data_IF_722103252011
#
_entry.id   IF_722103252011
#
_cell.length_a   1.000
_cell.length_b   1.000
_cell.length_c   1.000
_cell.angle_alpha   90.00
_cell.angle_beta   90.00
_cell.angle_gamma   90.00
#
_symmetry.space_group_name_H-M   'P 1'
#
loop_
_entity.id
_entity.type
_entity.pdbx_description
1 polymer ?
#
# COMPACT_ATOMS: atom_id res chain seq x y z
N UNK A 1 -17.06 48.20 -11.95
CA UNK A 1 -16.30 48.86 -13.02
C UNK A 1 -17.51 48.53 -14.24
N UNK A 2 -17.73 49.45 -15.08
CA UNK A 2 -18.21 49.45 -16.46
C UNK A 2 -16.48 49.15 -17.39
N UNK A 3 -16.51 47.96 -18.43
CA UNK A 3 -16.83 48.79 -19.71
C UNK A 3 -17.87 47.33 -19.99
N UNK A 4 -18.34 47.08 -21.80
CA UNK A 4 -18.26 48.23 -22.77
C UNK A 4 -19.48 47.92 -23.37
N UNK A 5 -19.83 48.57 -24.60
CA UNK A 5 -21.09 48.73 -25.37
C UNK A 5 -20.25 47.83 -26.71
N UNK A 6 -21.42 46.89 -27.50
CA UNK A 6 -21.66 46.50 -28.88
C UNK A 6 -22.13 47.36 -30.51
N UNK A 7 -21.46 48.57 -30.26
CA UNK A 7 -21.59 48.87 -31.79
C UNK A 7 -22.08 47.45 -32.71
N UNK A 8 -22.92 48.22 -33.38
CA UNK A 8 -22.92 47.31 -34.60
C UNK A 8 -23.79 48.37 -36.05
N UNK A 9 -22.47 48.90 -37.05
CA UNK A 9 -23.12 49.77 -37.67
C UNK A 9 -23.73 48.59 -38.44
N UNK A 10 -25.09 49.42 -39.67
CA UNK A 10 -25.43 48.71 -40.96
C UNK A 10 -25.52 49.96 -42.29
N UNK A 11 -24.19 49.60 -42.68
CA UNK A 11 -23.54 50.86 -43.67
C UNK A 11 -24.55 50.68 -44.86
N UNK A 12 -25.09 52.75 -44.62
CA UNK A 12 -25.00 53.39 -46.05
C UNK A 12 -25.88 53.09 -47.17
N UNK A 13 -27.43 53.42 -47.05
CA UNK A 13 -28.37 53.41 -47.95
C UNK A 13 -27.82 54.73 -48.55
N UNK A 14 -27.25 54.45 -49.97
CA UNK A 14 -27.22 54.92 -51.40
C UNK A 14 -28.51 55.63 -52.32
N UNK A 15 -28.62 56.99 -52.52
CA UNK A 15 -29.36 57.25 -53.14
C UNK A 15 -29.68 57.01 -54.28
N UNK A 16 -31.49 56.92 -54.52
CA UNK A 16 -32.00 56.57 -55.82
C UNK A 16 -33.75 56.22 -55.75
N UNK A 17 -34.93 56.44 -56.50
CA UNK A 17 -34.90 57.48 -57.53
C UNK A 17 -36.68 57.45 -57.59
N UNK A 18 -37.04 58.84 -57.89
CA UNK A 18 -36.99 60.05 -58.32
C UNK A 18 -37.88 60.71 -57.74
N UNK A 19 -38.19 62.42 -58.21
CA UNK A 19 -38.72 63.29 -58.44
C UNK A 19 -39.81 62.82 -58.62
N UNK A 20 -40.71 63.59 -57.89
CA UNK A 20 -42.55 63.26 -58.27
C UNK A 20 -42.99 65.18 -58.04
N UNK A 21 -42.40 65.94 -58.41
CA UNK A 21 -42.87 67.46 -58.79
C UNK A 21 -43.24 67.35 -59.94
N UNK A 22 -45.42 67.22 -59.16
CA UNK A 22 -45.84 67.08 -60.15
C UNK A 22 -47.69 66.85 -59.18
N UNK A 23 -47.49 66.15 -57.94
CA UNK A 23 -48.80 66.20 -57.22
C UNK A 23 -48.92 67.46 -56.57
N UNK A 24 -48.26 68.51 -56.53
CA UNK A 24 -48.68 69.31 -55.62
C UNK A 24 -49.87 70.21 -55.91
N UNK A 25 -50.91 69.63 -56.91
CA UNK A 25 -52.20 70.17 -57.00
C UNK A 25 -53.24 69.06 -56.92
N UNK A 26 -53.08 68.04 -56.21
CA UNK A 26 -53.86 66.80 -56.18
C UNK A 26 -54.58 66.62 -54.77
N UNK A 27 -55.66 67.43 -54.33
CA UNK A 27 -55.85 67.48 -53.08
C UNK A 27 -57.20 65.77 -53.35
N UNK A 28 -56.59 64.96 -53.30
CA UNK A 28 -57.63 64.00 -52.79
C UNK A 28 -58.37 63.94 -51.65
N UNK A 29 -59.35 64.16 -51.62
CA UNK A 29 -60.61 64.26 -50.53
C UNK A 29 -60.64 62.90 -50.56
N UNK A 30 -60.45 62.33 -49.20
CA UNK A 30 -61.04 61.04 -49.22
C UNK A 30 -62.42 60.61 -48.87
N UNK A 31 -63.21 61.55 -49.07
CA UNK A 31 -64.19 61.73 -48.10
C UNK A 31 -65.40 61.74 -49.30
N UNK A 32 -65.42 61.62 -50.68
CA UNK A 32 -66.06 61.12 -51.73
C UNK A 32 -66.48 59.90 -52.02
N UNK A 33 -68.10 59.58 -52.26
CA UNK A 33 -68.27 58.45 -52.18
C UNK A 33 -67.72 57.47 -53.54
N UNK A 34 -66.55 57.68 -54.03
CA UNK A 34 -66.34 57.27 -55.19
C UNK A 34 -64.63 57.24 -55.47
N UNK A 35 -64.38 56.53 -54.29
CA UNK A 35 -62.77 56.45 -54.21
C UNK A 35 -62.38 54.68 -54.65
N UNK A 36 -63.36 53.95 -54.61
CA UNK A 36 -63.12 52.92 -54.71
C UNK A 36 -63.41 52.27 -56.09
N UNK A 37 -64.24 53.14 -56.95
CA UNK A 37 -64.13 52.64 -58.38
C UNK A 37 -62.52 52.75 -59.15
N UNK A 38 -62.13 53.81 -58.42
CA UNK A 38 -60.40 54.23 -59.46
C UNK A 38 -59.31 53.50 -58.91
N UNK A 39 -59.26 53.02 -57.53
CA UNK A 39 -58.60 51.96 -56.92
C UNK A 39 -58.12 50.78 -58.40
N UNK A 40 -59.36 50.14 -58.44
CA UNK A 40 -59.73 48.90 -59.05
C UNK A 40 -59.53 49.17 -60.49
N UNK A 41 -59.65 50.34 -61.05
CA UNK A 41 -59.54 50.51 -63.06
C UNK A 41 -57.53 50.61 -62.47
N UNK A 42 -57.23 51.26 -61.98
CA UNK A 42 -55.41 51.26 -61.59
C UNK A 42 -55.12 49.65 -61.40
N UNK A 43 -55.48 49.43 -60.49
CA UNK A 43 -55.10 47.82 -60.38
C UNK A 43 -55.21 46.99 -61.27
N UNK A 44 -56.62 47.05 -61.96
CA UNK A 44 -56.20 46.36 -63.73
C UNK A 44 -55.51 46.53 -64.25
N UNK A 45 -55.12 47.83 -64.84
CA UNK A 45 -54.74 48.34 -65.66
C UNK A 45 -53.22 47.92 -65.26
N UNK A 46 -52.38 47.89 -64.37
CA UNK A 46 -51.33 47.30 -63.97
C UNK A 46 -51.20 45.71 -64.09
N UNK A 47 -52.54 45.26 -63.68
CA UNK A 47 -52.19 43.24 -63.93
C UNK A 47 -52.00 42.83 -65.07
N UNK A 48 -52.58 43.58 -66.62
CA UNK A 48 -52.67 43.63 -67.55
C UNK A 48 -50.89 43.98 -68.25
N UNK A 49 -50.35 45.11 -67.79
CA UNK A 49 -49.22 45.22 -68.35
C UNK A 49 -48.15 44.38 -67.92
N UNK A 50 -48.14 43.63 -66.61
CA UNK A 50 -47.37 42.82 -65.66
C UNK A 50 -47.64 41.48 -66.87
N UNK A 51 -48.56 41.12 -67.31
CA UNK A 51 -49.11 39.70 -67.81
C UNK A 51 -48.18 39.94 -69.67
N UNK A 52 -48.43 40.88 -69.95
CA UNK A 52 -47.80 40.91 -71.33
C UNK A 52 -46.17 41.22 -71.38
N UNK A 53 -45.84 41.15 -70.61
CA UNK A 53 -44.11 41.49 -70.02
C UNK A 53 -43.74 40.02 -69.46
N UNK A 54 -44.65 39.11 -68.82
CA UNK A 54 -44.05 37.85 -69.13
C UNK A 54 -44.43 36.80 -69.97
N UNK A 55 -45.25 37.23 -71.15
CA UNK A 55 -45.39 36.31 -72.68
C UNK A 55 -44.40 36.86 -73.37
N UNK A 56 -43.90 37.97 -73.38
CA UNK A 56 -42.59 39.03 -74.26
C UNK A 56 -41.73 37.61 -74.15
N UNK A 57 -41.07 37.56 -72.82
CA UNK A 57 -40.06 37.17 -72.24
C UNK A 57 -39.80 35.64 -72.66
N UNK A 58 -40.78 35.56 -72.12
CA UNK A 58 -40.87 33.61 -72.52
C UNK A 58 -40.79 32.87 -74.41
N UNK A 59 -40.59 34.14 -74.96
CA UNK A 59 -40.73 33.99 -76.42
C UNK A 59 -39.37 34.32 -76.69
N UNK A 60 -38.31 34.21 -76.08
CA UNK A 60 -37.08 35.03 -76.69
C UNK A 60 -35.80 34.64 -75.75
N UNK A 61 -35.80 33.45 -75.11
CA UNK A 61 -34.82 32.64 -74.59
C UNK A 61 -34.48 31.39 -75.08
N UNK A 62 -33.03 30.75 -75.18
CA UNK A 62 -32.60 29.76 -76.87
C UNK A 62 -32.56 28.96 -75.58
N UNK A 63 -32.05 27.72 -75.60
CA UNK A 63 -32.43 26.64 -75.15
C UNK A 63 -30.38 26.27 -73.94
N UNK A 64 -29.51 26.71 -74.68
CA UNK A 64 -28.17 26.72 -74.14
C UNK A 64 -28.25 27.09 -72.69
N UNK A 65 -28.98 27.72 -72.55
CA UNK A 65 -29.00 28.39 -71.17
C UNK A 65 -28.80 27.49 -69.86
N UNK A 66 -29.67 26.35 -70.61
CA UNK A 66 -30.37 25.03 -69.46
C UNK A 66 -29.10 24.29 -69.54
N UNK A 67 -28.16 24.49 -70.69
CA UNK A 67 -26.74 23.49 -70.59
C UNK A 67 -26.06 23.59 -69.32
N UNK A 68 -25.55 25.09 -69.47
CA UNK A 68 -24.88 25.92 -68.90
C UNK A 68 -25.15 26.01 -67.38
N UNK A 69 -26.43 25.65 -67.08
CA UNK A 69 -27.40 25.47 -65.66
C UNK A 69 -27.03 24.09 -64.58
N UNK A 70 -26.77 23.27 -65.63
CA UNK A 70 -26.26 21.55 -65.01
C UNK A 70 -25.29 21.24 -64.65
N UNK A 71 -24.25 21.94 -65.01
CA UNK A 71 -22.82 21.57 -65.09
C UNK A 71 -22.38 22.18 -63.78
N UNK A 72 -22.61 23.56 -63.39
CA UNK A 72 -21.71 23.71 -62.32
C UNK A 72 -22.35 22.94 -61.18
N UNK A 73 -23.62 22.89 -60.94
CA UNK A 73 -24.10 22.54 -59.95
C UNK A 73 -24.03 21.51 -59.28
N UNK A 74 -22.85 20.45 -59.43
CA UNK A 74 -22.36 19.26 -59.08
C UNK A 74 -21.27 18.96 -57.94
N UNK A 75 -20.33 19.56 -57.74
CA UNK A 75 -19.17 19.47 -56.73
C UNK A 75 -18.94 20.79 -56.33
N UNK A 76 -19.53 21.51 -55.72
CA UNK A 76 -19.06 22.21 -55.02
C UNK A 76 -20.51 22.35 -54.02
N UNK A 77 -20.17 22.18 -52.18
CA UNK A 77 -21.40 22.62 -51.32
C UNK A 77 -21.26 24.12 -51.29
N UNK A 78 -22.18 24.91 -52.09
CA UNK A 78 -22.92 25.93 -51.05
C UNK A 78 -22.38 26.74 -50.41
N UNK A 79 -21.94 27.98 -49.93
CA UNK A 79 -21.25 28.86 -48.78
C UNK A 79 -22.64 28.77 -48.14
N UNK A 80 -23.90 28.76 -48.16
CA UNK A 80 -25.06 28.95 -47.84
C UNK A 80 -25.32 27.33 -46.67
N UNK A 81 -25.10 26.21 -47.34
CA UNK A 81 -25.12 25.02 -47.45
C UNK A 81 -23.93 24.93 -46.07
N UNK A 82 -22.64 25.04 -45.77
CA UNK A 82 -21.67 25.50 -44.83
C UNK A 82 -22.22 26.31 -43.65
N UNK A 83 -22.44 27.41 -44.15
CA UNK A 83 -23.31 28.66 -43.05
C UNK A 83 -24.24 27.87 -42.42
N UNK A 84 -25.25 27.07 -42.98
CA UNK A 84 -26.24 26.31 -42.61
C UNK A 84 -26.19 25.05 -41.56
N UNK A 85 -24.87 24.07 -42.10
CA UNK A 85 -24.26 23.29 -40.96
C UNK A 85 -23.49 23.77 -40.09
N UNK A 86 -22.89 24.90 -39.95
CA UNK A 86 -22.46 25.36 -38.88
C UNK A 86 -23.40 25.99 -38.07
N UNK A 87 -24.79 26.78 -38.65
CA UNK A 87 -25.74 27.49 -37.80
C UNK A 87 -26.43 26.04 -36.97
N UNK A 88 -27.06 25.08 -37.48
CA UNK A 88 -27.19 23.66 -37.09
C UNK A 88 -26.32 23.00 -36.48
N UNK A 89 -25.05 23.19 -36.07
CA UNK A 89 -24.01 22.71 -35.14
C UNK A 89 -24.04 24.07 -33.68
N UNK A 90 -23.70 24.88 -34.13
CA UNK A 90 -23.96 25.89 -33.09
C UNK A 90 -25.46 25.80 -32.30
N UNK A 91 -26.35 25.78 -32.94
CA UNK A 91 -27.75 25.61 -31.99
C UNK A 91 -27.91 24.89 -31.15
N UNK A 92 -27.90 23.35 -31.71
CA UNK A 92 -27.14 21.97 -31.04
C UNK A 92 -26.37 22.14 -29.87
N UNK A 93 -25.01 22.98 -30.14
CA UNK A 93 -23.54 23.35 -28.95
C UNK A 93 -24.92 24.42 -27.44
N UNK A 94 -25.76 25.33 -27.95
CA UNK A 94 -26.36 26.17 -27.65
C UNK A 94 -27.53 25.58 -26.50
N UNK A 95 -28.40 24.37 -27.46
CA UNK A 95 -29.34 23.53 -26.36
C UNK A 95 -29.00 22.73 -25.52
N UNK A 96 -27.49 21.84 -25.44
CA UNK A 96 -26.65 21.52 -24.47
C UNK A 96 -26.25 22.10 -23.54
N UNK A 97 -25.50 23.55 -23.56
CA UNK A 97 -25.34 24.90 -22.96
C UNK A 97 -26.48 24.94 -21.71
N UNK A 98 -27.85 25.11 -22.68
CA UNK A 98 -29.05 25.49 -22.12
C UNK A 98 -29.91 24.57 -20.73
N UNK A 99 -29.18 22.94 -21.05
CA UNK A 99 -29.49 22.09 -20.46
C UNK A 99 -28.92 21.53 -19.16
N UNK A 100 -27.78 21.82 -19.49
CA UNK A 100 -26.52 21.97 -18.10
C UNK A 100 -26.96 23.17 -17.07
N UNK A 101 -27.30 24.37 -17.77
CA UNK A 101 -27.54 25.37 -17.00
C UNK A 101 -29.11 25.31 -16.08
N UNK A 102 -29.75 24.71 -16.94
CA UNK A 102 -31.16 23.91 -16.42
C UNK A 102 -30.84 22.93 -15.19
N UNK A 103 -30.39 22.12 -15.26
CA UNK A 103 -29.70 20.75 -14.59
C UNK A 103 -28.93 21.31 -13.04
N UNK A 104 -28.36 22.36 -13.50
CA UNK A 104 -27.67 23.37 -12.29
C UNK A 104 -28.37 23.92 -11.48
N UNK A 105 -29.47 24.26 -11.62
CA UNK A 105 -30.33 25.53 -11.19
C UNK A 105 -31.35 24.52 -10.71
N UNK A 106 -31.62 23.13 -10.99
CA UNK A 106 -32.50 22.57 -10.16
C UNK A 106 -31.59 22.17 -8.77
N UNK A 107 -29.88 21.46 -9.10
CA UNK A 107 -29.11 20.98 -8.13
C UNK A 107 -28.92 22.44 -6.81
N UNK A 108 -28.90 23.29 -7.47
CA UNK A 108 -28.36 24.71 -6.57
C UNK A 108 -29.83 24.91 -5.88
N UNK A 109 -30.96 24.82 -6.52
CA UNK A 109 -32.84 25.01 -5.75
C UNK A 109 -32.66 23.63 -4.49
N UNK A 110 -31.77 22.23 -4.91
CA UNK A 110 -31.91 21.43 -3.76
C UNK A 110 -31.24 22.02 -2.65
N UNK A 111 -29.85 22.12 -2.89
CA UNK A 111 -28.84 22.30 -2.11
C UNK A 111 -29.34 23.76 -0.90
N UNK A 112 -30.11 24.82 -1.34
CA UNK A 112 -30.65 26.14 -1.03
C UNK A 112 -31.55 25.25 0.02
N UNK A 113 -32.45 24.59 -0.46
CA UNK A 113 -33.85 23.52 0.53
C UNK A 113 -33.12 22.45 1.41
N UNK A 114 -32.02 21.97 0.83
CA UNK A 114 -31.34 21.27 1.99
C UNK A 114 -31.26 22.24 3.67
N UNK A 115 -30.07 22.60 3.14
CA UNK A 115 -29.16 24.19 3.94
C UNK A 115 -30.17 24.82 4.84
N UNK A 116 -31.44 25.44 4.09
CA UNK A 116 -32.73 25.82 4.74
C UNK A 116 -33.08 24.77 5.71
N UNK A 117 -33.23 23.48 5.72
CA UNK A 117 -34.12 22.24 6.84
C UNK A 117 -33.12 22.19 8.28
N UNK A 118 -31.58 22.39 7.49
CA UNK A 118 -30.58 21.90 8.51
C UNK A 118 -30.66 23.16 9.34
N UNK A 119 -30.17 24.68 8.87
CA UNK A 119 -30.09 25.32 9.97
C UNK A 119 -31.82 25.75 10.49
N UNK A 120 -32.75 25.61 10.40
CA UNK A 120 -34.17 24.90 11.01
C UNK A 120 -34.13 23.86 11.79
N UNK A 121 -33.60 22.76 11.45
CA UNK A 121 -33.02 22.00 12.87
C UNK A 121 -31.98 21.82 13.33
N UNK A 122 -31.33 23.00 13.47
CA UNK A 122 -30.10 23.08 14.37
C UNK A 122 -31.03 25.01 15.32
N UNK A 123 -31.37 25.79 14.66
CA UNK A 123 -32.44 26.59 15.70
C UNK A 123 -33.11 25.69 16.81
N UNK A 124 -33.83 25.10 16.61
CA UNK A 124 -34.75 24.13 17.53
C UNK A 124 -33.53 23.38 18.17
N UNK A 125 -32.75 22.98 17.73
CA UNK A 125 -31.88 22.16 18.72
C UNK A 125 -31.20 23.45 19.91
N UNK A 126 -30.85 24.27 19.26
CA UNK A 126 -30.19 25.39 20.18
C UNK A 126 -31.33 26.05 21.35
N UNK A 127 -32.38 26.41 20.26
CA UNK A 127 -33.61 26.92 21.59
C UNK A 127 -33.76 25.72 22.74
N UNK A 128 -34.08 24.78 22.13
CA UNK A 128 -33.94 23.13 23.42
C UNK A 128 -32.86 23.31 24.57
N UNK A 129 -32.21 23.48 24.25
CA UNK A 129 -30.46 23.84 24.63
C UNK A 129 -30.43 24.91 25.97
N UNK A 130 -30.98 25.91 25.42
CA UNK A 130 -31.18 26.91 26.25
C UNK A 130 -31.87 27.20 26.93
N UNK A 131 -33.29 26.29 27.03
CA UNK A 131 -34.21 26.40 27.66
C UNK A 131 -34.06 25.12 28.91
N UNK A 132 -33.61 24.17 28.53
CA UNK A 132 -32.39 23.27 29.19
C UNK A 132 -31.48 23.44 30.18
N UNK A 133 -31.02 24.43 29.88
CA UNK A 133 -29.54 25.06 30.51
C UNK A 133 -30.28 26.44 31.73
N UNK A 134 -31.23 27.21 31.25
CA UNK A 134 -32.20 27.82 32.00
C UNK A 134 -32.37 27.12 33.64
N UNK A 135 -32.89 26.26 33.05
CA UNK A 135 -33.85 25.04 33.66
C UNK A 135 -32.60 24.53 35.18
N UNK A 136 -31.88 24.33 34.69
CA UNK A 136 -30.33 23.80 35.50
C UNK A 136 -30.01 24.60 35.93
N UNK A 137 -30.38 26.07 35.75
CA UNK A 137 -29.83 27.11 36.25
C UNK A 137 -30.33 27.81 37.51
N UNK A 138 -31.84 27.37 37.51
CA UNK A 138 -32.67 27.67 38.84
C UNK A 138 -32.66 26.50 39.21
N UNK A 139 -32.49 25.29 39.28
CA UNK A 139 -32.24 23.97 39.93
C UNK A 139 -31.16 24.11 40.95
N UNK A 140 -29.93 24.88 40.14
CA UNK A 140 -29.04 25.18 40.82
C UNK A 140 -28.62 26.30 42.11
N UNK A 141 -29.61 27.02 41.30
CA UNK A 141 -29.56 28.18 42.35
C UNK A 141 -30.52 27.54 43.90
N UNK A 142 -31.70 26.76 43.58
CA UNK A 142 -32.32 26.52 44.57
C UNK A 142 -31.18 25.30 45.72
N UNK A 143 -30.88 24.33 44.57
CA UNK A 143 -29.78 23.49 45.29
C UNK A 143 -28.89 24.37 46.44
N UNK A 144 -28.18 25.53 45.74
CA UNK A 144 -27.34 26.16 46.77
C UNK A 144 -28.23 27.00 48.09
N UNK A 145 -29.85 27.72 47.81
CA UNK A 145 -30.57 27.93 48.83
C UNK A 145 -30.68 26.83 49.92
N UNK A 146 -30.86 25.79 49.77
CA UNK A 146 -31.37 24.25 50.18
C UNK A 146 -29.93 23.91 51.30
N UNK A 147 -29.15 23.96 50.57
CA UNK A 147 -27.58 23.42 51.18
C UNK A 147 -27.52 24.79 52.31
N UNK A 148 -27.31 26.12 51.88
CA UNK A 148 -27.88 26.70 52.85
C UNK A 148 -28.78 27.04 54.10
N UNK A 149 -29.83 26.52 53.80
CA UNK A 149 -30.88 26.78 54.55
C UNK A 149 -30.69 25.39 55.41
N UNK A 150 -30.11 23.96 55.13
CA UNK A 150 -29.90 22.98 55.68
C UNK A 150 -28.41 22.50 56.54
N UNK A 151 -27.87 24.21 56.76
CA UNK A 151 -26.30 23.74 57.59
C UNK A 151 -25.36 22.97 56.57
N UNK A 152 -25.56 22.37 55.56
CA UNK A 152 -24.69 21.27 55.50
C UNK A 152 -23.68 21.79 54.02
N UNK A 153 -23.31 23.11 54.04
CA UNK A 153 -22.76 23.57 53.22
C UNK A 153 -21.27 23.81 53.94
N UNK A 154 -19.75 22.81 53.74
CA UNK A 154 -18.50 23.66 53.94
C UNK A 154 -18.03 24.74 54.10
N UNK A 155 -17.63 25.75 54.36
CA UNK A 155 -17.51 27.03 54.43
C UNK A 155 -16.80 27.24 53.09
N UNK A 156 -16.43 28.05 52.12
CA UNK A 156 -15.51 28.31 51.44
C UNK A 156 -14.03 28.52 51.48
N UNK A 157 -13.80 28.91 52.92
CA UNK A 157 -12.77 28.78 53.45
C UNK A 157 -12.26 27.26 53.90
N UNK A 158 -13.22 26.39 53.68
CA UNK A 158 -12.52 24.74 54.36
C UNK A 158 -12.13 24.51 53.32
N UNK A 159 -13.49 24.66 51.78
CA UNK A 159 -12.85 24.10 50.43
C UNK A 159 -11.34 25.02 50.32
N UNK A 160 -11.08 25.95 50.29
CA UNK A 160 -9.65 26.72 50.16
C UNK A 160 -8.43 26.47 51.01
N UNK A 161 -8.81 25.70 51.82
CA UNK A 161 -8.05 24.78 53.03
C UNK A 161 -7.89 23.02 52.41
N UNK A 162 -8.40 22.51 52.11
CA UNK A 162 -8.78 21.56 51.51
C UNK A 162 -8.07 20.98 50.16
N UNK A 163 -8.21 22.21 49.58
CA UNK A 163 -7.22 22.48 47.92
C UNK A 163 -6.02 22.65 48.40
N UNK A 164 -5.90 23.29 49.52
CA UNK A 164 -3.96 23.77 49.75
C UNK A 164 -3.67 22.52 50.19
N UNK A 165 -4.09 21.73 51.14
CA UNK A 165 -3.50 20.53 51.52
C UNK A 165 -3.44 19.40 50.86
N UNK A 166 -4.56 19.09 50.00
CA UNK A 166 -4.67 17.92 49.13
C UNK A 166 -3.50 18.50 47.87
N UNK A 167 -2.64 19.66 47.78
CA UNK A 167 -1.67 20.24 47.23
C UNK A 167 -0.11 19.96 47.66
N UNK A 168 -0.32 20.04 48.85
CA UNK A 168 0.98 19.71 49.82
C UNK A 168 1.63 18.42 49.54
N UNK A 169 -0.06 17.38 49.54
CA UNK A 169 0.09 15.61 49.55
C UNK A 169 0.36 15.66 48.02
N UNK A 170 -0.24 16.24 47.42
CA UNK A 170 0.70 15.95 45.42
C UNK A 170 2.12 16.44 45.41
N UNK A 171 2.79 17.50 46.10
CA UNK A 171 3.33 17.61 46.33
C UNK A 171 4.59 16.86 46.68
N UNK A 172 4.60 16.18 47.91
CA UNK A 172 4.80 15.09 48.96
C UNK A 172 5.24 13.67 47.94
N UNK A 173 3.70 13.40 47.16
CA UNK A 173 3.75 12.49 46.06
C UNK A 173 4.93 12.30 45.32
N UNK A 174 5.14 13.69 44.31
CA UNK A 174 5.55 13.78 43.43
C UNK A 174 7.44 13.50 43.47
N UNK A 175 7.09 14.29 45.11
CA UNK A 175 9.07 13.91 45.29
C UNK A 175 9.19 12.61 45.94
N UNK A 176 8.25 11.65 46.35
CA UNK A 176 8.51 10.36 46.27
C UNK A 176 8.53 9.45 44.89
N UNK A 177 7.64 10.19 44.19
CA UNK A 177 7.98 9.65 43.02
C UNK A 177 9.34 9.85 42.15
N UNK A 178 9.89 11.26 41.84
CA UNK A 178 11.18 11.22 41.99
C UNK A 178 12.26 10.76 42.44
N UNK A 179 12.19 10.30 43.97
CA UNK A 179 12.83 9.32 45.05
C UNK A 179 12.97 8.15 44.50
N UNK A 180 11.66 7.43 43.90
CA UNK A 180 11.72 6.32 43.33
C UNK A 180 12.50 5.58 42.16
N UNK A 181 11.94 6.79 41.20
CA UNK A 181 12.81 6.94 39.95
C UNK A 181 14.05 6.62 40.00
N UNK A 182 14.86 7.52 40.88
CA UNK A 182 16.26 7.75 41.26
C UNK A 182 16.86 6.38 41.45
N UNK A 183 16.19 5.56 42.08
CA UNK A 183 16.29 4.17 42.69
C UNK A 183 16.15 3.40 41.42
N UNK A 184 15.51 3.12 41.10
CA UNK A 184 14.84 2.30 40.01
C UNK A 184 16.44 2.41 38.80
N UNK A 185 16.69 3.78 38.34
CA UNK A 185 17.72 4.02 37.57
C UNK A 185 19.22 3.88 38.23
N UNK A 186 19.16 3.65 39.33
CA UNK A 186 20.60 3.30 40.53
C UNK A 186 20.29 1.33 40.50
N UNK A 187 19.42 0.86 40.18
CA UNK A 187 19.24 -0.86 40.25
C UNK A 187 19.51 -1.26 38.55
N UNK A 188 18.88 -0.46 37.52
CA UNK A 188 18.86 -0.65 36.09
C UNK A 188 20.81 -0.62 35.82
N UNK A 189 21.44 -0.03 36.41
CA UNK A 189 22.83 0.46 36.56
C UNK A 189 23.77 -0.64 37.10
N UNK A 190 23.56 -1.19 38.47
CA UNK A 190 23.63 -2.20 38.80
C UNK A 190 23.58 -3.37 38.08
N UNK A 191 22.01 -3.56 37.53
CA UNK A 191 21.87 -4.70 36.59
C UNK A 191 22.71 -4.53 35.18
N UNK A 192 23.06 -4.08 34.75
CA UNK A 192 23.93 -3.71 34.05
C UNK A 192 25.25 -3.98 34.25
N UNK A 193 25.90 -3.67 35.28
CA UNK A 193 27.15 -4.40 36.01
C UNK A 193 27.09 -5.98 36.01
N UNK A 194 26.00 -6.40 36.47
CA UNK A 194 25.66 -7.58 37.18
C UNK A 194 26.12 -8.64 35.69
N UNK A 195 25.32 -7.53 34.49
CA UNK A 195 25.22 -8.78 33.26
C UNK A 195 26.63 -8.39 32.78
N UNK A 196 27.17 -7.45 32.95
CA UNK A 196 28.61 -7.32 32.06
C UNK A 196 29.58 -8.26 32.67
N UNK A 197 29.46 -8.50 33.82
CA UNK A 197 30.30 -9.50 35.16
C UNK A 197 29.76 -10.97 34.73
N UNK A 198 28.45 -11.05 34.76
CA UNK A 198 28.51 -12.37 34.17
C UNK A 198 28.92 -13.03 33.02
N UNK A 199 29.08 -12.03 31.78
CA UNK A 199 29.98 -12.33 30.52
C UNK A 199 30.86 -12.51 30.90
N UNK A 200 32.04 -11.74 32.04
CA UNK A 200 33.04 -11.74 32.35
C UNK A 200 33.57 -13.04 32.41
N UNK A 201 32.55 -13.50 33.72
CA UNK A 201 32.72 -15.00 34.16
C UNK A 201 32.52 -16.02 32.87
N UNK A 202 31.33 -16.13 32.17
CA UNK A 202 31.11 -17.26 31.40
C UNK A 202 32.46 -16.78 30.26
N UNK A 203 33.12 -16.04 30.04
CA UNK A 203 34.01 -16.48 28.64
C UNK A 203 35.47 -17.21 29.98
N UNK A 204 35.41 -16.71 31.02
CA UNK A 204 36.78 -17.10 31.81
C UNK A 204 36.30 -18.79 32.66
N UNK A 205 35.08 -18.81 32.35
CA UNK A 205 34.95 -20.95 32.14
C UNK A 205 35.25 -21.26 30.77
N UNK A 206 35.10 -20.80 30.32
CA UNK A 206 35.14 -21.53 28.76
C UNK A 206 36.57 -22.02 28.44
N UNK A 207 37.19 -20.72 29.01
CA UNK A 207 38.89 -20.96 29.12
C UNK A 207 39.66 -21.84 29.97
N UNK A 208 39.18 -21.87 31.10
CA UNK A 208 39.12 -22.86 32.28
C UNK A 208 38.90 -24.44 31.73
N UNK A 209 37.58 -25.22 31.23
CA UNK A 209 36.81 -25.88 30.18
C UNK A 209 38.35 -26.55 29.29
N UNK A 210 38.21 -25.40 28.28
CA UNK A 210 39.33 -26.09 27.29
C UNK A 210 40.74 -26.34 27.59
N UNK A 211 40.92 -25.53 28.87
CA UNK A 211 42.43 -26.03 29.52
C UNK A 211 42.45 -26.74 30.57
N UNK A 212 41.51 -27.02 31.11
CA UNK A 212 41.08 -28.78 31.69
C UNK A 212 41.18 -29.78 30.46
N UNK A 213 40.30 -29.78 29.58
CA UNK A 213 39.78 -30.67 28.66
C UNK A 213 41.36 -30.75 27.85
N UNK A 214 42.27 -29.74 27.62
CA UNK A 214 43.59 -30.06 26.74
C UNK A 214 44.55 -31.05 27.80
N UNK A 215 44.65 -30.25 29.38
CA UNK A 215 44.99 -30.98 30.43
C UNK A 215 44.81 -32.71 30.45
N UNK A 216 43.75 -33.05 30.46
CA UNK A 216 42.92 -34.59 30.66
C UNK A 216 43.54 -35.20 29.24
N UNK A 217 43.58 -34.69 27.92
CA UNK A 217 44.02 -35.05 26.56
C UNK A 217 45.73 -35.44 26.72
N UNK A 218 46.19 -34.84 27.54
CA UNK A 218 47.45 -34.28 27.71
C UNK A 218 48.05 -35.91 28.45
N UNK A 219 47.45 -35.70 29.56
CA UNK A 219 47.66 -37.44 30.63
C UNK A 219 47.25 -38.24 30.20
N UNK A 220 46.25 -38.51 29.28
CA UNK A 220 46.17 -39.52 29.07
C UNK A 220 46.97 -40.10 27.57
N UNK A 221 47.36 -39.00 26.79
CA UNK A 221 48.52 -39.21 25.93
C UNK A 221 49.77 -39.74 26.41
N UNK A 222 50.23 -39.13 27.83
CA UNK A 222 51.44 -39.78 28.58
C UNK A 222 51.31 -41.36 28.85
N UNK A 223 49.84 -41.28 29.57
CA UNK A 223 49.51 -43.11 30.37
C UNK A 223 49.50 -43.41 29.03
N UNK A 224 49.08 -43.61 28.04
CA UNK A 224 49.15 -44.76 27.00
C UNK A 224 50.79 -44.28 26.10
N UNK A 225 51.19 -43.83 26.17
CA UNK A 225 52.61 -43.47 26.11
C UNK A 225 53.61 -45.12 26.68
N UNK A 226 53.29 -44.42 28.19
CA UNK A 226 53.82 -45.58 29.08
C UNK A 226 53.50 -46.97 28.85
N UNK A 227 52.09 -47.57 28.93
CA UNK A 227 51.77 -48.44 28.19
C UNK A 227 52.41 -49.30 27.47
N UNK A 228 52.07 -48.36 26.21
CA UNK A 228 53.07 -48.83 24.58
C UNK A 228 54.20 -49.30 25.03
N UNK A 229 55.42 -48.44 25.65
CA UNK A 229 56.54 -48.68 25.60
C UNK A 229 56.51 -50.22 26.68
N UNK A 230 55.90 -50.39 27.81
CA UNK A 230 55.51 -51.97 28.33
C UNK A 230 55.50 -52.93 27.75
N UNK A 231 54.68 -52.52 26.33
CA UNK A 231 53.82 -53.15 25.74
C UNK A 231 55.09 -53.87 24.46
N UNK A 232 56.01 -52.91 24.19
CA UNK A 232 56.78 -53.04 23.91
C UNK A 232 58.65 -53.65 24.93
N UNK A 233 58.51 -53.64 25.26
CA UNK A 233 59.29 -54.45 26.35
C UNK A 233 58.86 -55.38 26.59
N UNK A 234 57.82 -56.05 26.68
CA UNK A 234 57.08 -57.53 26.98
C UNK A 234 57.34 -57.74 25.55
N UNK A 235 56.52 -57.56 24.55
CA UNK A 235 56.95 -58.49 23.30
C UNK A 235 58.62 -58.92 22.83
N UNK A 236 59.41 -57.86 23.14
CA UNK A 236 61.22 -58.03 23.34
C UNK A 236 61.16 -59.30 24.19
N UNK A 237 60.51 -59.44 24.94
CA UNK A 237 60.78 -60.20 26.59
C UNK A 237 60.00 -62.14 26.07
N UNK A 238 59.36 -62.08 25.28
CA UNK A 238 58.69 -62.99 24.81
C UNK A 238 59.30 -63.25 23.52
N UNK A 239 59.75 -62.83 22.63
CA UNK A 239 60.54 -62.98 21.46
C UNK A 239 61.92 -63.78 21.92
N UNK A 240 62.37 -63.23 22.55
CA UNK A 240 63.58 -64.09 23.96
C UNK A 240 63.53 -65.09 24.02
N UNK A 241 62.23 -65.61 24.93
CA UNK A 241 61.27 -66.38 25.06
C UNK A 241 61.12 -67.94 24.03
N UNK A 242 60.57 -67.10 23.27
CA UNK A 242 60.36 -67.54 21.78
C UNK A 242 62.16 -68.28 21.08
N UNK A 243 62.56 -67.33 21.09
CA UNK A 243 64.32 -68.07 20.41
C UNK A 243 64.70 -69.56 21.62
N UNK A 244 64.64 -69.07 22.99
CA UNK A 244 65.12 -69.94 24.24
C UNK A 244 63.73 -71.41 23.81
N UNK A 245 62.85 -70.92 23.37
CA UNK A 245 61.66 -72.35 22.95
C UNK A 245 62.16 -73.17 22.06
N UNK A 246 62.51 -72.08 20.87
CA UNK A 246 63.34 -72.92 19.50
C UNK A 246 64.33 -73.56 19.82
N UNK A 247 65.13 -73.41 20.48
CA UNK A 247 66.50 -73.71 20.65
C UNK A 247 65.80 -74.98 21.58
N UNK A 248 65.69 -74.83 22.65
CA UNK A 248 65.01 -76.32 23.74
C UNK A 248 64.44 -76.95 22.58
N UNK A 249 63.53 -76.91 21.88
CA UNK A 249 62.91 -77.72 20.75
C UNK A 249 63.48 -78.41 19.70
N UNK A 250 64.85 -77.72 19.37
CA UNK A 250 65.74 -78.82 18.36
C UNK A 250 66.61 -79.32 19.29
N UNK A 251 67.05 -78.88 20.57
CA UNK A 251 67.33 -80.43 21.95
C UNK A 251 66.43 -81.50 21.93
N UNK A 252 65.59 -81.08 21.72
CA UNK A 252 64.52 -82.05 22.39
C UNK A 252 64.35 -83.08 20.87
N UNK A 253 64.40 -82.90 19.88
CA UNK A 253 64.51 -83.66 18.51
C UNK A 253 65.54 -84.33 18.14
N UNK A 254 66.81 -83.34 18.55
CA UNK A 254 68.07 -84.32 18.60
C UNK A 254 68.10 -85.22 19.39
N UNK A 255 67.75 -85.61 20.83
CA UNK A 255 67.78 -86.01 21.95
C UNK A 255 66.87 -87.13 21.58
N UNK A 256 65.70 -87.21 20.96
CA UNK A 256 64.69 -88.39 20.45
C UNK A 256 65.16 -88.98 19.45
N UNK A 257 66.15 -88.28 18.20
CA UNK A 257 66.36 -89.17 17.24
C UNK A 257 68.00 -89.90 17.62
N UNK A 258 68.34 -89.41 18.64
CA UNK A 258 69.68 -90.56 19.31
C UNK A 258 68.99 -91.33 20.40
N UNK A 259 67.61 -91.42 21.11
CA UNK A 259 66.91 -92.08 21.43
C UNK A 259 66.65 -93.84 20.31
N UNK A 260 65.93 -93.06 19.34
CA UNK A 260 65.30 -93.92 18.57
C UNK A 260 66.90 -94.48 17.73
N UNK A 261 67.95 -93.77 17.74
CA UNK A 261 68.58 -94.84 17.27
C UNK A 261 69.72 -95.75 18.56
N UNK A 262 69.65 -95.65 19.78
CA UNK A 262 69.77 -96.14 20.50
C UNK A 262 68.73 -97.67 21.08
N UNK A 263 67.60 -97.19 20.55
CA UNK A 263 66.80 -98.18 20.42
C UNK A 263 66.83 -99.57 19.28
N UNK A 264 67.21 -98.86 18.21
CA UNK A 264 67.47 -99.55 17.14
C UNK A 264 68.91 -100.33 17.43
N UNK A 265 69.84 -99.97 18.03
CA UNK A 265 70.82 -100.73 18.45
C UNK A 265 70.58 -101.79 19.15
N UNK A 266 69.72 -101.49 20.38
CA UNK A 266 69.65 -102.51 21.13
C UNK A 266 68.72 -103.49 20.43
N UNK A 267 67.57 -103.28 19.45
CA UNK A 267 66.83 -104.65 18.86
C UNK A 267 67.98 -104.98 18.32
N UNK A 268 68.79 -105.19 17.61
CA UNK A 268 70.09 -105.26 16.74
C UNK A 268 70.88 -106.57 17.84
N UNK A 269 71.31 -105.48 19.04
CA UNK A 269 71.56 -106.41 19.92
C UNK A 269 70.51 -108.25 20.67
N UNK A 270 69.54 -107.21 20.90
CA UNK A 270 68.59 -108.12 21.36
C UNK A 270 68.38 -109.48 20.46
N UNK A 271 68.50 -109.37 19.17
CA UNK A 271 68.31 -110.30 18.10
C UNK A 271 69.61 -110.84 17.84
N UNK A 272 70.70 -110.56 17.70
CA UNK A 272 71.67 -110.82 17.61
C UNK A 272 72.28 -112.06 19.02
N UNK A 273 71.93 -111.40 20.56
CA UNK A 273 71.56 -112.49 21.63
C UNK A 273 70.62 -113.58 21.28
N UNK A 274 69.68 -113.47 21.18
CA UNK A 274 68.42 -114.00 20.39
C UNK A 274 68.42 -115.25 19.25
N UNK A 275 69.70 -115.10 18.12
CA UNK A 275 70.51 -115.93 17.58
C UNK A 275 71.50 -116.63 18.00
N UNK A 276 72.34 -116.01 18.49
CA UNK A 276 73.80 -116.65 19.65
C UNK A 276 73.22 -117.74 20.61
N UNK A 277 71.85 -117.69 21.49
CA UNK A 277 71.14 -118.35 22.19
C UNK A 277 70.14 -119.31 21.53
N UNK A 278 69.66 -119.29 20.22
CA UNK A 278 68.96 -120.28 19.41
C UNK A 278 70.26 -121.02 19.12
N UNK A 279 71.28 -120.61 18.45
CA UNK A 279 72.77 -121.82 17.99
C UNK A 279 72.90 -122.36 19.35
N UNK A 280 73.40 -121.42 20.74
CA UNK A 280 73.46 -122.87 21.80
C UNK A 280 72.22 -123.54 22.72
N UNK A 281 71.69 -123.47 22.15
CA UNK A 281 70.00 -124.00 22.52
C UNK A 281 70.07 -125.09 21.68
N UNK A 282 70.77 -125.36 20.32
CA UNK A 282 71.33 -126.47 19.50
C UNK A 282 72.60 -127.02 19.93
N UNK A 283 73.23 -126.65 21.02
CA UNK A 283 74.75 -127.14 21.27
C UNK A 283 74.96 -127.99 22.52
N UNK A 284 73.16 -128.59 22.86
CA UNK A 284 73.20 -129.17 23.87
C UNK A 284 72.24 -130.55 23.49
#
# INVERSE_FOLDING_TARGET
>A
MVPDEILYQCGDFDWFVPVTQGLAGCEFSYKGNNYRGKIREMSNAWKQIHRMKRITVRATTTPEYHGWQKENLRVVPSELEIIKQDFEKRSSNFGKKIEQLEEKKIRLGLDVDIHKLEAEKLRKGKNKAEEDLDSLKIDYKKLCLSMRTAGLGKTLEQWRQEIKEEKTKANQWEKKFQDAQARESAFEKSLLECQNEEARLKTRVAELERSLHLYRSRNSVIELKASLSKIEELKKRIGELEDTLQNSKLWVELLERRNEQCQEQLHRFQSQIRDRDYIMGKAV
#
